data_IF_647957620118
#
_entry.id   IF_647957620118
#
_cell.length_a   1.000
_cell.length_b   1.000
_cell.length_c   1.000
_cell.angle_alpha   90.00
_cell.angle_beta   90.00
_cell.angle_gamma   90.00
#
_symmetry.space_group_name_H-M   'P 1'
#
loop_
_entity.id
_entity.type
_entity.pdbx_description
1 polymer ?
#
# COMPACT_ATOMS: atom_id res chain seq x y z
N UNK A 1 -8.65 8.42 12.75
CA UNK A 1 -8.01 9.28 11.85
C UNK A 1 -7.58 10.59 12.57
N UNK A 2 -6.52 11.11 11.44
CA UNK A 2 -6.42 12.34 11.90
C UNK A 2 -6.66 13.58 10.28
N UNK A 3 -7.34 14.53 10.55
CA UNK A 3 -7.46 15.67 9.98
C UNK A 3 -7.13 16.65 9.93
N UNK A 4 -6.37 17.37 9.24
CA UNK A 4 -5.61 18.51 8.94
C UNK A 4 -6.11 19.43 7.90
N UNK A 5 -6.33 20.65 8.28
CA UNK A 5 -6.55 21.48 6.84
C UNK A 5 -5.44 22.24 6.36
N UNK A 6 -5.20 22.23 4.85
CA UNK A 6 -4.46 22.83 4.06
C UNK A 6 -4.27 24.28 3.90
N UNK A 7 -3.37 24.81 3.70
CA UNK A 7 -3.36 25.92 3.38
C UNK A 7 -4.23 26.81 2.19
N UNK A 8 -4.93 25.38 1.56
CA UNK A 8 -5.77 26.19 0.69
C UNK A 8 -7.63 25.90 0.84
N UNK A 9 -8.22 27.17 0.93
CA UNK A 9 -9.31 26.56 1.46
C UNK A 9 -10.50 25.52 0.80
N UNK A 10 -10.54 24.59 1.89
CA UNK A 10 -11.89 23.26 1.91
C UNK A 10 -10.98 22.15 1.36
N UNK A 11 -9.29 21.92 1.21
CA UNK A 11 -8.70 20.89 1.37
C UNK A 11 -8.38 20.46 2.25
N UNK A 12 -8.18 19.21 3.06
CA UNK A 12 -7.96 18.51 4.08
C UNK A 12 -7.22 17.54 3.75
N UNK A 13 -6.00 17.12 4.44
CA UNK A 13 -5.00 16.04 4.93
C UNK A 13 -5.81 14.91 5.55
N UNK A 14 -5.99 13.88 5.42
CA UNK A 14 -6.71 12.63 5.97
C UNK A 14 -6.19 11.46 6.20
N UNK A 15 -5.93 10.98 6.82
CA UNK A 15 -4.58 10.42 7.74
C UNK A 15 -5.94 9.20 8.50
N UNK A 16 -5.61 7.76 7.90
CA UNK A 16 -6.43 6.58 8.46
C UNK A 16 -4.93 6.28 9.87
N UNK A 17 -5.85 5.56 10.94
CA UNK A 17 -4.95 4.66 11.72
C UNK A 17 -4.77 3.45 11.15
N UNK A 18 -3.91 2.13 11.74
CA UNK A 18 -3.58 0.98 11.60
C UNK A 18 -5.26 0.38 11.92
N UNK A 19 -5.70 0.76 13.49
CA UNK A 19 -6.66 0.10 13.51
C UNK A 19 -8.07 0.19 12.84
N UNK A 20 -7.72 1.75 12.23
CA UNK A 20 -9.27 1.92 11.52
C UNK A 20 -9.03 1.21 10.24
N UNK A 21 -7.79 1.03 9.50
CA UNK A 21 -7.75 0.24 8.17
C UNK A 21 -7.88 -1.24 8.70
N UNK A 22 -7.98 -1.69 9.88
CA UNK A 22 -8.06 -3.14 10.64
C UNK A 22 -9.75 -3.47 10.41
N UNK A 23 -10.27 -2.61 10.44
CA UNK A 23 -12.08 -2.38 10.82
C UNK A 23 -12.60 -1.95 9.16
N UNK A 24 -12.09 -1.54 8.45
CA UNK A 24 -12.36 -1.36 7.08
C UNK A 24 -12.32 -2.92 6.49
N UNK A 25 -11.25 -3.63 7.08
CA UNK A 25 -10.74 -4.75 6.55
C UNK A 25 -12.09 -5.61 7.21
N UNK A 26 -12.12 -5.37 8.35
CA UNK A 26 -13.15 -6.43 8.96
C UNK A 26 -14.37 -5.97 8.16
N UNK A 27 -14.81 -4.83 7.91
CA UNK A 27 -16.22 -4.88 7.08
C UNK A 27 -16.06 -4.87 5.80
N UNK A 28 -15.25 -5.53 5.01
CA UNK A 28 -15.03 -5.62 3.61
C UNK A 28 -16.09 -6.96 3.05
N UNK A 29 -17.19 -6.94 2.11
CA UNK A 29 -17.75 -7.65 1.94
C UNK A 29 -17.69 -8.72 1.06
N UNK A 30 -16.55 -8.45 0.37
CA UNK A 30 -16.17 -10.09 0.07
C UNK A 30 -14.58 -10.15 0.08
N UNK A 31 -14.10 -11.67 -0.06
CA UNK A 31 -12.56 -11.39 -0.02
C UNK A 31 -11.58 -10.86 -0.95
N UNK A 32 -12.22 -10.48 -2.61
CA UNK A 32 -12.03 -9.34 -3.09
C UNK A 32 -11.81 -8.09 -2.90
N UNK A 33 -12.40 -7.23 -1.85
CA UNK A 33 -12.48 -6.50 -1.19
C UNK A 33 -11.38 -6.59 0.06
N UNK A 34 -11.35 -7.54 0.64
CA UNK A 34 -10.52 -7.64 1.87
C UNK A 34 -8.92 -7.35 0.69
N UNK A 35 -8.83 -8.22 -0.11
CA UNK A 35 -7.58 -8.14 -0.66
C UNK A 35 -7.02 -6.94 -1.35
N UNK A 36 -8.09 -6.13 -2.03
CA UNK A 36 -7.72 -4.59 -2.40
C UNK A 36 -7.75 -4.00 -1.16
N UNK A 37 -8.00 -3.78 0.22
CA UNK A 37 -7.27 -3.29 1.10
C UNK A 37 -6.20 -3.42 1.47
N UNK A 38 -5.64 -4.68 1.54
CA UNK A 38 -4.57 -5.80 1.76
C UNK A 38 -3.56 -5.23 0.87
N UNK A 39 -3.60 -5.01 -0.24
CA UNK A 39 -3.13 -4.49 -1.50
C UNK A 39 -2.64 -2.86 -1.00
N UNK A 40 -3.17 -1.87 -1.12
CA UNK A 40 -3.84 -1.09 -0.65
C UNK A 40 -2.98 -0.30 0.42
N UNK A 41 -3.73 -0.83 1.65
CA UNK A 41 -3.05 -0.71 2.57
C UNK A 41 -1.82 -1.02 3.65
N UNK A 42 -1.23 -2.30 3.70
CA UNK A 42 -0.49 -2.92 3.94
C UNK A 42 0.83 -2.86 2.60
N UNK A 43 0.77 -2.78 1.56
CA UNK A 43 1.73 -2.76 0.59
C UNK A 43 1.62 -1.34 0.09
N UNK A 44 0.82 -0.24 0.22
CA UNK A 44 0.73 0.92 -0.59
C UNK A 44 1.03 0.83 -1.75
N UNK A 45 -0.08 0.04 -2.36
CA UNK A 45 -0.04 -0.11 -4.13
C UNK A 45 -1.41 1.42 -4.10
N UNK A 46 -1.24 1.82 -5.34
CA UNK A 46 -2.25 2.64 -5.92
C UNK A 46 -3.02 1.72 -6.74
N UNK A 47 -4.37 2.43 -6.78
CA UNK A 47 -5.61 1.66 -7.35
C UNK A 47 -5.33 1.25 -8.48
N UNK A 48 -4.30 2.04 -9.78
CA UNK A 48 -4.31 1.31 -11.08
C UNK A 48 -3.23 0.14 -11.05
N UNK A 49 -2.43 0.08 -10.16
CA UNK A 49 -1.15 -0.81 -9.73
C UNK A 49 -2.18 -2.20 -9.52
N UNK A 50 -2.62 -2.31 -8.27
CA UNK A 50 -3.64 -3.58 -7.92
C UNK A 50 -4.19 -4.40 -9.00
N UNK A 51 -5.02 -4.24 -9.72
CA UNK A 51 -5.12 -4.88 -11.25
C UNK A 51 -4.70 -5.55 -12.03
N UNK A 52 -3.30 -5.19 -11.88
CA UNK A 52 -2.11 -5.59 -12.74
C UNK A 52 -1.40 -6.68 -11.60
N UNK A 53 -1.68 -6.87 -10.56
CA UNK A 53 -0.93 -7.75 -9.71
C UNK A 53 -1.52 -8.87 -10.21
N UNK A 54 -0.17 -9.99 -10.23
CA UNK A 54 -0.66 -11.37 -10.47
C UNK A 54 -0.04 -12.56 -9.64
N UNK A 55 -0.30 -13.19 -9.39
CA UNK A 55 0.12 -14.00 -8.38
C UNK A 55 2.04 -14.88 -8.53
N UNK A 56 1.79 -14.85 -9.95
CA UNK A 56 3.50 -15.16 -10.63
C UNK A 56 4.40 -13.87 -9.78
N UNK A 57 3.80 -12.74 -10.05
CA UNK A 57 4.44 -11.85 -9.37
C UNK A 57 4.78 -11.45 -8.15
N UNK A 58 4.62 -12.36 -7.21
CA UNK A 58 4.65 -12.93 -6.25
C UNK A 58 6.08 -13.50 -6.14
N UNK A 59 7.08 -13.07 -4.89
CA UNK A 59 7.93 -14.22 -4.73
C UNK A 59 8.67 -14.28 -3.29
N UNK A 60 8.98 -15.60 -2.43
CA UNK A 60 9.37 -15.55 -1.41
C UNK A 60 10.67 -14.96 -1.55
N UNK A 61 11.00 -14.13 -0.08
CA UNK A 61 12.22 -14.11 0.18
C UNK A 61 13.38 -15.14 0.83
N UNK A 62 14.69 -15.02 0.37
CA UNK A 62 15.66 -16.38 0.55
C UNK A 62 15.27 -16.69 2.55
N UNK A 63 15.26 -15.62 3.30
CA UNK A 63 15.02 -15.33 4.52
C UNK A 63 13.36 -15.86 4.74
N UNK A 64 12.88 -16.75 3.62
CA UNK A 64 11.55 -17.41 4.41
C UNK A 64 10.21 -16.78 4.69
N UNK A 65 10.39 -15.97 5.87
CA UNK A 65 9.37 -14.88 5.89
C UNK A 65 8.95 -13.64 5.63
N UNK A 66 8.91 -13.53 4.47
CA UNK A 66 8.83 -12.47 3.76
C UNK A 66 8.67 -12.81 2.08
N UNK A 67 7.42 -12.13 1.70
CA UNK A 67 7.16 -11.96 0.38
C UNK A 67 7.42 -10.71 -0.13
N UNK A 68 7.92 -10.78 -1.54
CA UNK A 68 8.19 -9.80 -2.27
C UNK A 68 7.33 -9.18 -3.54
N UNK A 69 6.84 -8.12 -3.62
CA UNK A 69 5.53 -8.62 -4.97
C UNK A 69 6.07 -7.44 -5.63
N UNK A 70 6.73 -8.01 -7.17
CA UNK A 70 6.56 -7.25 -7.92
C UNK A 70 5.55 -6.36 -9.02
N UNK A 71 5.46 -5.09 -8.74
CA UNK A 71 4.41 -4.31 -9.65
C UNK A 71 4.88 -4.03 -11.14
N UNK A 72 4.63 -4.59 -12.14
CA UNK A 72 4.54 -4.55 -13.60
C UNK A 72 4.93 -3.01 -14.07
N UNK A 73 4.00 -2.55 -13.82
CA UNK A 73 4.03 -1.15 -14.31
C UNK A 73 3.27 -0.37 -13.33
N UNK A 74 4.06 1.06 -12.67
CA UNK A 74 3.19 1.84 -11.93
C UNK A 74 3.95 3.20 -11.92
N UNK A 75 3.33 4.08 -12.45
CA UNK A 75 4.24 5.66 -12.55
C UNK A 75 5.05 6.27 -11.45
N UNK A 76 6.13 6.08 -11.64
CA UNK A 76 7.61 5.74 -10.93
C UNK A 76 7.04 7.47 -10.36
N UNK A 77 6.69 8.23 -9.07
CA UNK A 77 7.53 8.92 -8.66
C UNK A 77 8.51 9.52 -8.23
N UNK A 78 9.43 8.59 -8.79
CA UNK A 78 11.20 8.80 -8.56
C UNK A 78 11.93 9.20 -10.23
N UNK A 79 11.47 10.87 -10.05
CA UNK A 79 11.82 11.27 -10.99
C UNK A 79 12.97 11.06 -12.62
N UNK A 80 12.42 10.13 -13.06
CA UNK A 80 13.47 9.92 -14.16
C UNK A 80 14.38 8.72 -14.08
N UNK A 81 14.74 8.54 -12.40
CA UNK A 81 16.09 7.43 -12.65
C UNK A 81 15.95 6.22 -11.08
N UNK A 82 14.71 5.85 -11.38
CA UNK A 82 14.12 4.92 -10.81
C UNK A 82 14.64 3.29 -10.64
N UNK A 83 15.30 2.70 -9.76
CA UNK A 83 15.27 1.41 -8.97
C UNK A 83 14.05 1.00 -8.90
N UNK A 84 14.13 -0.64 -9.19
CA UNK A 84 12.69 -1.17 -8.91
C UNK A 84 12.20 -1.14 -7.51
N UNK A 85 11.57 -0.55 -7.17
CA UNK A 85 10.28 -0.50 -5.68
C UNK A 85 11.14 -2.26 -5.45
N UNK A 86 11.38 -2.08 -4.48
CA UNK A 86 11.78 -3.48 -3.44
C UNK A 86 11.29 -3.26 -2.18
N UNK A 87 10.01 -3.27 -1.84
CA UNK A 87 9.35 -3.45 -0.58
C UNK A 87 10.17 -4.79 -0.07
N UNK A 88 10.18 -4.40 1.09
CA UNK A 88 10.88 -5.40 2.20
C UNK A 88 9.72 -5.26 3.18
N UNK A 89 8.73 -6.14 3.66
CA UNK A 89 7.75 -6.39 4.52
C UNK A 89 8.73 -6.25 5.86
N UNK A 90 8.21 -5.27 6.69
CA UNK A 90 9.42 -5.33 8.33
C UNK A 90 9.82 -4.06 8.43
N UNK A 91 9.74 -2.72 7.54
CA UNK A 91 10.23 -1.27 7.92
C UNK A 91 9.75 -1.08 9.08
N UNK A 92 10.27 -0.84 10.53
CA UNK A 92 9.85 -0.80 11.36
C UNK A 92 9.02 1.27 11.27
N UNK A 93 7.52 0.90 11.79
CA UNK A 93 7.28 2.46 11.78
C UNK A 93 8.29 3.45 12.15
N UNK A 94 8.46 4.37 10.96
CA UNK A 94 8.77 5.54 11.12
C UNK A 94 8.45 6.59 12.01
N UNK A 95 8.39 6.61 13.46
CA UNK A 95 8.06 8.02 14.25
C UNK A 95 8.25 8.95 14.12
N UNK A 96 7.17 9.47 13.26
CA UNK A 96 7.16 10.47 13.23
C UNK A 96 6.16 11.31 14.40
#
# INVERSE_FOLDING_TARGET
>A
MRIESTSVNGQYHVWMTDEELEELRRAAATFRDDLIILLGGYVGLRAFEIPQVKPKHVKRTLDGDHFRLRVPRGKDTANGTGSPRSLRPGAPPRNC
#
